data_IF_350865001412
#
_entry.id   IF_350865001412
#
_cell.length_a   1.000
_cell.length_b   1.000
_cell.length_c   1.000
_cell.angle_alpha   90.00
_cell.angle_beta   90.00
_cell.angle_gamma   90.00
#
_symmetry.space_group_name_H-M   'P 1'
#
loop_
_entity.id
_entity.type
_entity.pdbx_description
1 polymer ?
#
# COMPACT_ATOMS: atom_id res chain seq x y z
N UNK A 1 9.25 19.05 5.19
CA UNK A 1 7.80 18.54 5.59
C UNK A 1 7.14 20.00 5.69
N UNK A 2 7.16 20.75 6.78
CA UNK A 2 6.38 22.06 7.03
C UNK A 2 6.16 22.91 6.39
N UNK A 3 7.48 23.33 5.45
CA UNK A 3 7.20 24.39 4.25
C UNK A 3 6.18 23.30 3.13
N UNK A 4 6.26 22.23 2.79
CA UNK A 4 5.58 22.03 2.20
C UNK A 4 3.93 21.53 2.57
N UNK A 5 4.00 21.37 3.60
CA UNK A 5 2.57 21.51 4.40
C UNK A 5 1.85 22.90 4.15
N UNK A 6 2.90 23.80 4.26
CA UNK A 6 2.05 25.31 4.52
C UNK A 6 1.95 25.75 2.92
N UNK A 7 2.57 25.49 1.61
CA UNK A 7 2.70 25.60 0.62
C UNK A 7 1.20 25.21 -0.18
N UNK A 8 0.84 23.78 0.33
CA UNK A 8 -0.37 22.87 -0.01
C UNK A 8 -1.29 23.82 0.40
N UNK A 9 -1.46 23.74 1.91
CA UNK A 9 -2.36 23.96 2.81
C UNK A 9 -3.13 25.46 1.86
N UNK A 10 -2.03 26.69 1.54
CA UNK A 10 -2.76 27.91 0.87
C UNK A 10 -2.90 27.51 -0.77
N UNK A 11 -3.10 26.47 -1.24
CA UNK A 11 -3.59 26.04 -2.70
C UNK A 11 -4.49 25.16 -2.36
N UNK A 12 -5.26 24.34 -1.15
CA UNK A 12 -5.77 23.16 -1.21
C UNK A 12 -6.64 23.42 0.15
N UNK A 13 -7.58 24.23 0.25
CA UNK A 13 -7.88 24.90 1.46
C UNK A 13 -9.58 23.68 2.20
N UNK A 14 -9.26 22.50 1.17
CA UNK A 14 -10.22 21.38 1.36
C UNK A 14 -9.72 20.08 2.21
N UNK A 15 -8.12 20.16 1.95
CA UNK A 15 -7.33 19.07 2.99
C UNK A 15 -6.97 19.80 4.35
N UNK A 16 -7.43 19.52 5.19
CA UNK A 16 -6.55 19.26 6.27
C UNK A 16 -5.57 18.20 6.84
N UNK A 17 -4.22 18.60 7.34
CA UNK A 17 -3.55 17.65 7.81
C UNK A 17 -3.44 17.79 9.19
N UNK A 18 -3.25 16.22 9.92
CA UNK A 18 -3.68 15.92 11.45
C UNK A 18 -1.85 15.24 11.65
N UNK A 19 -1.27 15.90 12.29
CA UNK A 19 0.12 15.70 12.59
C UNK A 19 -0.31 14.47 14.05
N UNK A 20 0.14 13.03 13.54
CA UNK A 20 -0.16 12.38 15.11
C UNK A 20 0.84 12.92 16.43
N UNK A 21 1.00 12.34 17.52
CA UNK A 21 2.09 12.37 18.14
C UNK A 21 3.37 11.44 17.94
N UNK A 22 4.50 12.04 18.33
CA UNK A 22 5.88 11.63 18.06
C UNK A 22 5.37 10.21 18.76
N UNK A 23 6.01 9.24 18.08
CA UNK A 23 6.35 7.91 18.85
C UNK A 23 8.18 7.83 19.79
N UNK A 24 8.85 7.90 20.39
CA UNK A 24 9.83 7.74 21.05
C UNK A 24 10.58 6.73 20.70
N UNK A 25 10.99 6.46 19.10
CA UNK A 25 11.70 5.36 18.35
C UNK A 25 12.76 6.34 17.74
N UNK A 26 14.12 5.26 18.74
CA UNK A 26 15.22 5.86 18.28
C UNK A 26 15.82 4.86 16.71
N UNK A 27 15.89 5.18 15.71
CA UNK A 27 16.44 4.71 14.50
C UNK A 27 17.46 3.98 14.85
N UNK A 28 18.47 4.82 15.19
CA UNK A 28 19.89 3.84 15.44
C UNK A 28 20.18 2.57 16.30
N UNK A 29 18.71 2.51 16.94
CA UNK A 29 18.73 0.87 17.51
C UNK A 29 17.73 0.05 16.67
N UNK A 30 17.51 0.68 15.53
CA UNK A 30 16.98 -0.54 14.85
C UNK A 30 18.02 -1.36 13.72
N UNK A 31 18.22 -2.74 13.70
CA UNK A 31 19.02 -3.59 12.43
C UNK A 31 18.52 -2.83 10.73
N UNK A 32 17.58 -2.50 10.71
CA UNK A 32 16.80 -2.33 9.65
C UNK A 32 15.94 -1.42 9.26
N UNK A 33 15.66 -0.63 8.22
CA UNK A 33 14.66 0.14 8.34
C UNK A 33 12.57 -0.40 8.28
N UNK A 34 12.79 -1.91 7.88
CA UNK A 34 11.59 -2.36 7.85
C UNK A 34 10.66 -2.60 9.15
N UNK A 35 11.95 -2.84 10.32
CA UNK A 35 11.79 -3.04 11.48
C UNK A 35 11.58 -2.07 12.23
N UNK A 36 12.02 -0.67 11.87
CA UNK A 36 11.85 0.79 12.34
C UNK A 36 10.25 0.53 12.36
N UNK A 37 9.76 0.36 10.83
CA UNK A 37 8.49 1.01 10.52
C UNK A 37 7.66 0.33 10.90
N UNK A 38 8.00 -1.21 10.91
CA UNK A 38 7.07 -2.20 11.41
C UNK A 38 6.56 -1.41 12.82
N UNK A 39 7.54 -1.40 13.97
CA UNK A 39 7.10 -0.77 15.68
C UNK A 39 6.75 0.55 15.28
N UNK A 40 6.96 1.51 14.14
CA UNK A 40 6.81 2.69 14.62
C UNK A 40 4.89 2.73 13.53
N UNK A 41 4.38 1.96 12.94
CA UNK A 41 2.90 1.37 12.42
C UNK A 41 2.10 1.52 13.76
N UNK A 42 2.85 0.09 14.09
CA UNK A 42 2.35 -0.56 15.37
C UNK A 42 1.38 0.32 16.31
N UNK A 43 2.71 0.91 16.75
CA UNK A 43 2.62 1.95 17.74
C UNK A 43 2.03 3.04 17.49
N UNK A 44 1.59 3.53 16.47
CA UNK A 44 0.84 4.34 16.55
C UNK A 44 -0.39 4.45 16.39
N UNK A 45 -1.12 2.95 16.74
CA UNK A 45 -2.52 2.26 16.15
C UNK A 45 -3.27 3.33 17.16
N UNK A 46 -3.02 3.57 18.46
CA UNK A 46 -3.56 4.31 19.49
C UNK A 46 -3.85 6.21 18.78
N UNK A 47 -2.88 6.29 18.32
CA UNK A 47 -3.28 7.74 17.53
C UNK A 47 -4.15 7.89 15.89
N UNK A 48 -3.86 6.74 15.60
CA UNK A 48 -4.96 6.54 14.20
C UNK A 48 -6.50 6.44 14.75
N UNK A 49 -6.43 5.58 15.67
CA UNK A 49 -8.20 5.04 16.30
C UNK A 49 -8.44 6.34 17.03
N UNK A 50 -7.79 7.21 17.71
CA UNK A 50 -8.33 8.20 18.03
C UNK A 50 -8.50 9.38 16.69
N UNK A 51 -7.80 9.50 15.69
CA UNK A 51 -7.77 10.45 14.71
C UNK A 51 -8.85 10.16 13.78
N UNK A 52 -9.28 8.50 13.50
CA UNK A 52 -10.24 7.76 13.12
C UNK A 52 -11.77 8.03 13.84
N UNK A 53 -12.01 8.74 14.86
CA UNK A 53 -13.02 8.99 15.71
C UNK A 53 -13.83 10.03 15.33
N UNK A 54 -13.77 10.96 14.35
CA UNK A 54 -14.58 11.88 13.31
C UNK A 54 -15.73 11.30 12.03
N UNK A 55 -16.74 12.14 11.87
CA UNK A 55 -17.43 11.53 10.48
C UNK A 55 -16.69 11.16 9.46
N UNK A 56 -15.86 10.10 9.19
CA UNK A 56 -14.92 9.53 8.04
C UNK A 56 -15.68 9.33 6.90
N UNK A 57 -15.62 9.28 5.57
CA UNK A 57 -16.61 8.61 5.04
C UNK A 57 -15.47 7.36 4.68
N UNK A 58 -14.30 7.06 3.95
CA UNK A 58 -12.73 6.28 3.72
C UNK A 58 -11.66 6.91 4.25
N UNK A 59 -11.28 5.58 4.46
CA UNK A 59 -9.83 5.97 4.96
C UNK A 59 -8.39 5.54 3.85
N UNK A 60 -7.97 5.89 3.55
CA UNK A 60 -6.86 5.53 2.67
C UNK A 60 -5.32 5.52 2.97
N UNK A 61 -5.01 4.05 2.69
CA UNK A 61 -3.69 4.53 3.44
C UNK A 61 -2.50 3.49 2.36
N UNK A 62 -0.89 3.82 2.82
CA UNK A 62 0.15 3.14 1.52
C UNK A 62 -0.13 1.59 2.55
N UNK A 63 0.67 0.71 1.50
CA UNK A 63 1.21 -0.87 2.04
C UNK A 63 1.44 -1.17 3.67
N UNK A 64 2.18 -0.25 4.41
CA UNK A 64 2.76 -0.15 5.66
C UNK A 64 2.09 -0.26 6.67
N UNK A 65 1.08 0.62 6.47
CA UNK A 65 -0.16 1.20 7.23
C UNK A 65 -1.09 0.17 7.32
N UNK A 66 -0.77 -1.25 7.01
CA UNK A 66 -2.18 -2.31 7.41
C UNK A 66 -2.67 -2.29 8.65
N UNK A 67 -1.99 -1.98 9.58
CA UNK A 67 -2.56 -1.98 11.04
C UNK A 67 -4.08 -0.96 11.01
N UNK A 68 -4.00 -0.43 10.63
CA UNK A 68 -5.17 0.85 10.23
C UNK A 68 -6.43 0.23 9.65
N UNK A 69 -6.37 -0.58 8.55
CA UNK A 69 -7.02 -1.43 8.19
C UNK A 69 -8.12 -1.83 9.05
N UNK A 70 -7.39 -3.10 9.98
CA UNK A 70 -8.53 -3.53 11.38
C UNK A 70 -9.09 -2.22 11.82
N UNK A 71 -9.03 -1.09 12.06
CA UNK A 71 -8.57 -0.49 12.71
C UNK A 71 -10.52 0.29 12.04
N UNK A 72 -9.97 0.87 11.09
CA UNK A 72 -10.93 1.31 10.18
C UNK A 72 -12.61 0.20 9.91
N UNK A 73 -11.77 -1.27 10.29
CA UNK A 73 -13.01 -2.31 9.85
C UNK A 73 -14.08 -2.26 11.46
N UNK A 74 -12.99 -2.18 11.92
CA UNK A 74 -13.83 -2.01 13.41
C UNK A 74 -14.57 -0.77 13.68
N UNK A 75 -14.53 0.27 12.70
CA UNK A 75 -15.19 1.46 13.01
C UNK A 75 -16.37 1.57 11.85
N UNK A 76 -16.05 0.85 11.23
CA UNK A 76 -17.53 0.43 10.29
C UNK A 76 -16.96 1.46 8.94
N UNK A 77 -15.31 1.76 8.74
CA UNK A 77 -14.92 2.59 7.80
C UNK A 77 -14.63 2.15 6.23
N UNK A 78 -14.67 2.34 5.33
CA UNK A 78 -13.89 1.47 4.03
C UNK A 78 -12.83 2.49 4.29
N UNK A 79 -11.77 1.39 4.01
CA UNK A 79 -10.07 1.68 4.23
C UNK A 79 -9.84 1.05 2.53
N UNK A 80 -8.95 1.89 2.23
CA UNK A 80 -8.55 1.57 0.75
C UNK A 80 -7.25 1.81 0.81
N UNK A 81 -5.93 0.43 -0.11
CA UNK A 81 -4.92 0.94 -0.07
C UNK A 81 -4.30 1.77 -1.26
N UNK A 82 -3.55 2.75 -1.25
CA UNK A 82 -2.57 3.67 -1.76
C UNK A 82 -1.53 2.75 -2.27
N UNK A 83 -1.65 1.94 -3.28
CA UNK A 83 -0.05 1.38 -3.59
C UNK A 83 0.45 1.82 -4.85
N UNK A 84 1.32 2.29 -4.42
CA UNK A 84 2.67 3.27 -5.15
C UNK A 84 3.25 2.62 -6.53
N UNK A 85 3.24 1.23 -6.42
CA UNK A 85 3.42 0.50 -7.40
C UNK A 85 2.81 0.29 -8.70
N UNK A 86 2.88 -0.58 -10.15
CA UNK A 86 2.38 -1.19 -10.65
C UNK A 86 1.11 -1.65 -10.46
N UNK A 87 0.17 -2.58 -11.58
CA UNK A 87 -0.83 -3.49 -11.60
C UNK A 87 0.25 -4.86 -10.83
N UNK A 88 1.50 -4.57 -11.75
CA UNK A 88 2.52 -6.11 -12.01
C UNK A 88 2.76 -6.40 -10.68
N UNK A 89 3.72 -5.09 -9.96
CA UNK A 89 3.46 -5.38 -8.91
C UNK A 89 2.58 -5.44 -7.73
N UNK A 90 1.67 -5.62 -8.00
CA UNK A 90 0.44 -5.39 -7.24
C UNK A 90 0.04 -6.98 -7.22
N UNK A 91 0.02 -7.65 -8.29
CA UNK A 91 -0.51 -9.13 -8.87
C UNK A 91 0.18 -9.78 -7.78
N UNK A 92 1.35 -9.23 -8.41
CA UNK A 92 2.81 -10.29 -7.29
C UNK A 92 2.61 -10.68 -5.68
N UNK A 93 2.51 -9.10 -5.01
CA UNK A 93 2.42 -8.73 -3.93
C UNK A 93 1.43 -9.38 -3.29
N UNK A 94 -0.32 -9.78 -3.77
CA UNK A 94 -1.73 -10.09 -3.82
C UNK A 94 -1.19 -11.85 -3.55
N UNK A 95 -0.04 -12.02 -4.09
CA UNK A 95 -0.04 -13.80 -4.18
C UNK A 95 1.40 -13.86 -3.47
N UNK A 96 2.06 -13.14 -3.28
CA UNK A 96 3.18 -13.44 -2.11
C UNK A 96 3.09 -13.71 -0.51
N UNK A 97 1.78 -14.19 -0.02
CA UNK A 97 1.57 -14.47 1.23
C UNK A 97 1.48 -16.20 0.97
N UNK A 98 0.97 -16.53 -0.41
CA UNK A 98 0.42 -18.14 -0.75
C UNK A 98 1.79 -18.62 -1.38
N UNK A 99 2.75 -17.63 -1.96
CA UNK A 99 4.31 -18.33 -2.25
C UNK A 99 4.92 -18.47 -0.78
N UNK A 100 4.75 -17.63 0.26
CA UNK A 100 5.50 -17.95 1.41
C UNK A 100 4.91 -19.02 1.80
N UNK A 101 3.83 -19.13 2.65
CA UNK A 101 3.35 -20.35 3.01
C UNK A 101 3.74 -21.70 2.62
N UNK A 102 3.83 -21.81 0.96
CA UNK A 102 3.90 -23.05 0.05
C UNK A 102 5.06 -23.25 0.07
N UNK A 103 6.32 -22.30 0.33
CA UNK A 103 7.57 -22.65 0.22
C UNK A 103 8.49 -22.50 1.64
N UNK A 104 9.16 -23.73 1.63
CA UNK A 104 9.74 -24.27 3.33
C UNK A 104 11.09 -23.62 3.18
N UNK A 105 12.12 -23.74 2.29
CA UNK A 105 13.28 -23.31 2.28
C UNK A 105 13.21 -21.94 1.55
N UNK A 106 14.37 -20.53 2.14
CA UNK A 106 14.42 -19.29 2.15
C UNK A 106 13.96 -19.17 0.30
N UNK A 107 13.87 -17.97 -0.41
CA UNK A 107 13.52 -17.71 -1.73
C UNK A 107 15.20 -17.48 -2.46
N UNK A 108 15.87 -17.22 -2.06
CA UNK A 108 17.20 -17.25 -2.61
C UNK A 108 18.17 -18.83 -2.40
N UNK A 109 17.25 -19.83 -1.82
CA UNK A 109 18.14 -21.15 -2.10
C UNK A 109 17.24 -22.16 -2.68
N UNK A 110 16.43 -21.53 -3.73
CA UNK A 110 15.30 -22.31 -4.27
C UNK A 110 15.43 -21.68 -5.93
N UNK A 111 15.15 -22.90 -6.89
CA UNK A 111 15.51 -22.53 -8.43
C UNK A 111 14.21 -22.30 -8.41
N UNK A 112 13.19 -22.23 -7.86
CA UNK A 112 11.77 -22.74 -7.76
C UNK A 112 11.05 -21.33 -8.62
N UNK A 113 10.29 -21.53 -9.88
CA UNK A 113 9.90 -20.09 -10.57
C UNK A 113 8.44 -20.31 -10.26
N UNK A 114 7.73 -19.44 -9.66
CA UNK A 114 5.98 -19.50 -9.57
C UNK A 114 5.35 -18.27 -11.09
N UNK A 115 4.09 -19.29 -11.59
CA UNK A 115 3.63 -18.66 -13.04
C UNK A 115 1.98 -17.66 -11.93
N UNK A 116 2.07 -16.73 -12.44
CA UNK A 116 0.76 -15.96 -12.39
C UNK A 116 -0.04 -15.47 -13.67
N UNK A 117 -0.86 -16.03 -14.25
CA UNK A 117 -1.08 -15.57 -15.62
C UNK A 117 -1.24 -14.82 -16.38
N UNK A 118 -1.19 -13.55 -15.63
CA UNK A 118 -0.87 -12.13 -16.18
C UNK A 118 0.30 -11.65 -16.59
N UNK A 119 1.37 -12.50 -15.65
CA UNK A 119 2.86 -12.18 -15.32
C UNK A 119 3.82 -12.79 -16.14
N UNK A 120 5.05 -12.52 -16.35
CA UNK A 120 6.21 -13.33 -16.97
C UNK A 120 6.36 -14.69 -16.00
N UNK A 121 7.10 -15.70 -15.79
CA UNK A 121 7.47 -16.81 -15.20
C UNK A 121 8.44 -16.21 -14.34
N UNK A 122 8.32 -15.73 -12.96
CA UNK A 122 9.34 -14.89 -12.23
C UNK A 122 9.96 -15.75 -11.11
N UNK A 123 10.97 -16.11 -11.36
CA UNK A 123 12.11 -17.02 -10.03
C UNK A 123 11.73 -16.58 -8.70
N UNK A 124 11.77 -17.26 -7.51
CA UNK A 124 11.49 -16.98 -6.19
C UNK A 124 12.54 -15.70 -6.01
N UNK A 125 14.05 -16.37 -6.04
CA UNK A 125 15.49 -15.59 -5.90
C UNK A 125 15.44 -14.62 -6.77
N UNK A 126 14.46 -13.77 -7.47
CA UNK A 126 14.41 -12.61 -8.03
C UNK A 126 13.19 -11.83 -7.21
N UNK A 127 12.44 -12.02 -6.63
CA UNK A 127 11.36 -11.22 -5.15
C UNK A 127 12.46 -10.02 -4.73
N UNK A 128 10.98 -9.53 -4.09
CA UNK A 128 12.46 -8.01 -3.54
C UNK A 128 13.35 -8.62 -2.42
N UNK A 129 14.46 -8.17 -1.97
CA UNK A 129 15.27 -8.52 -0.90
C UNK A 129 14.80 -8.94 -0.01
N UNK A 130 13.78 -8.43 0.85
CA UNK A 130 13.06 -8.56 1.78
C UNK A 130 12.10 -10.06 1.76
N UNK A 131 11.96 -10.46 0.88
CA UNK A 131 11.63 -11.72 0.99
C UNK A 131 12.44 -12.85 0.44
N UNK A 132 13.88 -12.52 0.48
CA UNK A 132 14.95 -13.75 0.47
C UNK A 132 15.10 -14.50 1.55
N UNK A 133 15.10 -14.18 2.73
CA UNK A 133 15.57 -15.08 4.29
C UNK A 133 14.37 -14.93 4.79
N UNK A 134 13.94 -16.08 5.02
CA UNK A 134 12.32 -16.36 5.52
C UNK A 134 12.71 -16.38 7.19
N UNK A 135 11.60 -15.92 8.14
CA UNK A 135 11.72 -15.92 9.65
C UNK A 135 12.64 -14.54 10.12
N UNK A 136 12.60 -13.87 9.06
CA UNK A 136 13.33 -12.45 9.38
C UNK A 136 12.43 -11.23 9.53
N UNK A 137 12.35 -10.04 10.53
CA UNK A 137 11.34 -9.06 10.80
C UNK A 137 11.03 -8.63 9.78
N UNK A 138 12.12 -7.97 8.54
CA UNK A 138 11.76 -7.41 7.40
C UNK A 138 10.86 -8.82 6.66
N UNK A 139 11.10 -10.00 6.55
CA UNK A 139 10.17 -10.51 5.24
C UNK A 139 9.02 -10.83 6.05
N UNK A 140 8.88 -10.82 7.59
CA UNK A 140 7.14 -11.27 8.52
C UNK A 140 6.74 -9.96 8.10
N UNK A 141 7.25 -8.60 8.01
CA UNK A 141 6.79 -7.19 7.72
C UNK A 141 6.27 -7.36 6.49
N UNK A 142 6.85 -7.80 5.43
CA UNK A 142 6.56 -7.44 4.38
C UNK A 142 5.39 -8.39 4.07
N UNK A 143 5.10 -9.42 4.37
CA UNK A 143 4.30 -10.49 4.18
C UNK A 143 2.79 -10.21 4.77
N UNK A 144 3.11 -9.35 6.02
CA UNK A 144 2.14 -8.72 7.11
C UNK A 144 1.76 -7.81 6.08
N UNK A 145 2.23 -7.01 5.42
CA UNK A 145 1.63 -5.81 4.69
C UNK A 145 0.90 -6.18 3.63
N UNK A 146 1.51 -7.65 2.38
CA UNK A 146 0.84 -8.17 1.72
C UNK A 146 -0.18 -8.67 2.11
N UNK A 147 -0.43 -9.28 2.91
CA UNK A 147 -1.68 -10.01 3.52
C UNK A 147 -2.60 -9.13 4.00
N UNK A 148 -2.69 -8.17 3.66
CA UNK A 148 -3.66 -7.63 4.22
C UNK A 148 -4.17 -6.24 2.89
N UNK A 149 -3.82 -6.29 1.70
CA UNK A 149 -3.58 -5.90 0.47
C UNK A 149 -5.57 -6.30 -0.10
N UNK A 150 -5.88 -7.75 0.25
CA UNK A 150 -6.70 -8.28 -0.14
C UNK A 150 -8.16 -7.84 0.65
N UNK A 151 -8.11 -7.46 2.18
CA UNK A 151 -8.75 -6.74 3.54
C UNK A 151 -9.15 -5.29 3.11
N UNK A 152 -8.54 -4.90 1.90
CA UNK A 152 -9.18 -3.39 1.47
C UNK A 152 -10.52 -3.47 1.08
N UNK A 153 -11.04 -2.20 1.31
CA UNK A 153 -12.31 -2.22 0.47
C UNK A 153 -11.81 -1.57 -1.26
N UNK A 154 -11.07 -1.53 -1.30
CA UNK A 154 -10.05 -1.63 -3.13
C UNK A 154 -8.83 -1.03 -2.93
N UNK A 155 -7.65 -1.11 -3.98
CA UNK A 155 -5.93 -0.59 -4.05
C UNK A 155 -6.23 0.90 -5.35
N UNK A 156 -5.51 1.56 -5.05
CA UNK A 156 -6.07 2.40 -5.91
C UNK A 156 -4.09 2.10 -6.64
N UNK A 157 -3.82 2.30 -7.50
CA UNK A 157 -2.85 2.04 -7.88
C UNK A 157 -2.59 3.08 -8.78
N UNK A 158 -0.90 3.60 -8.38
CA UNK A 158 -0.08 4.51 -9.31
C UNK A 158 0.19 4.05 -10.93
N UNK A 159 -0.68 3.57 -11.96
CA UNK A 159 -0.31 3.20 -12.98
C UNK A 159 -1.87 3.65 -14.38
N UNK A 160 -1.59 3.02 -14.89
CA UNK A 160 -3.17 3.22 -16.29
C UNK A 160 -3.21 2.38 -17.03
N UNK A 161 -4.09 1.89 -17.96
CA UNK A 161 -4.98 0.78 -18.06
C UNK A 161 -4.06 0.20 -19.31
N UNK A 162 -3.45 1.36 -20.19
CA UNK A 162 -2.92 0.94 -21.44
C UNK A 162 -1.21 1.07 -21.27
N UNK A 163 -0.91 0.98 -19.72
CA UNK A 163 0.83 0.65 -19.87
C UNK A 163 0.77 -1.13 -19.52
N UNK A 164 -0.52 -1.47 -19.17
CA UNK A 164 -0.39 -3.09 -18.53
C UNK A 164 -1.65 -3.34 -18.53
N UNK A 165 -2.27 -3.77 -19.95
CA UNK A 165 -3.63 -4.14 -19.73
C UNK A 165 -4.15 -5.30 -19.80
N UNK A 166 -3.11 -6.34 -19.95
CA UNK A 166 -3.45 -7.68 -19.02
C UNK A 166 -3.44 -8.18 -17.99
N UNK A 167 -2.52 -7.21 -17.03
CA UNK A 167 -2.65 -8.07 -15.80
C UNK A 167 -3.46 -6.63 -15.00
N UNK A 168 -4.06 -5.55 -15.49
CA UNK A 168 -5.27 -4.64 -14.87
C UNK A 168 -6.52 -5.59 -15.28
N UNK A 169 -6.73 -5.51 -16.62
CA UNK A 169 -7.29 -6.63 -17.11
C UNK A 169 -8.07 -7.59 -15.91
N UNK A 170 -6.76 -8.55 -15.48
CA UNK A 170 -7.06 -9.91 -14.86
C UNK A 170 -7.50 -9.18 -13.61
N UNK A 171 -6.37 -8.63 -12.87
CA UNK A 171 -7.03 -8.02 -11.59
C UNK A 171 -8.46 -7.61 -11.34
N UNK A 172 -8.81 -6.83 -12.05
CA UNK A 172 -10.41 -6.42 -12.53
C UNK A 172 -11.24 -7.41 -12.53
N UNK A 173 -11.29 -8.48 -13.27
CA UNK A 173 -11.70 -9.94 -13.68
C UNK A 173 -11.69 -10.97 -12.22
N UNK A 174 -11.17 -10.08 -11.45
CA UNK A 174 -11.17 -10.59 -9.68
C UNK A 174 -10.51 -12.27 -9.97
N UNK A 175 -9.13 -11.86 -9.78
CA UNK A 175 -8.15 -13.33 -9.53
C UNK A 175 -8.64 -14.38 -8.61
N UNK A 176 -8.65 -15.57 -8.30
CA UNK A 176 -8.63 -16.07 -6.69
C UNK A 176 -7.61 -16.06 -6.69
N UNK A 177 -7.42 -15.28 -4.94
CA UNK A 177 -6.64 -15.28 -3.72
C UNK A 177 -6.39 -16.40 -3.43
N UNK A 178 -5.43 -16.75 -2.94
CA UNK A 178 -5.82 -18.79 -2.34
C UNK A 178 -5.54 -17.96 -0.92
N UNK A 179 -5.58 -17.38 -0.73
CA UNK A 179 -5.72 -17.03 0.89
C UNK A 179 -6.31 -15.50 1.29
N UNK A 180 -7.10 -15.46 0.97
CA UNK A 180 -8.24 -14.38 0.93
C UNK A 180 -9.47 -15.11 1.98
N UNK A 181 -9.82 -14.12 3.00
CA UNK A 181 -10.73 -14.40 4.11
C UNK A 181 -12.31 -14.88 2.73
N UNK A 182 -12.48 -16.22 3.08
CA UNK A 182 -13.49 -16.93 1.83
C UNK A 182 -13.01 -17.06 0.55
N UNK A 183 -12.13 -17.28 0.41
CA UNK A 183 -11.43 -17.27 -1.20
C UNK A 183 -12.01 -16.24 -1.99
N UNK A 184 -11.57 -15.11 -1.44
CA UNK A 184 -12.32 -14.15 -2.27
C UNK A 184 -11.60 -13.52 -3.65
N UNK A 185 -12.35 -12.85 -4.51
CA UNK A 185 -11.89 -11.93 -5.91
C UNK A 185 -10.86 -10.87 -5.20
N UNK A 186 -10.28 -10.76 -5.65
CA UNK A 186 -9.14 -8.93 -5.74
C UNK A 186 -9.85 -8.09 -5.45
N UNK A 187 -10.26 -7.32 -4.45
CA UNK A 187 -10.66 -6.16 -4.43
C UNK A 187 -10.44 -5.12 -5.37
N UNK A 188 -11.57 -3.91 -5.52
CA UNK A 188 -11.95 -3.02 -6.91
C UNK A 188 -10.20 -2.51 -7.10
N UNK A 189 -9.93 -2.49 -8.27
CA UNK A 189 -8.89 -1.86 -8.29
C UNK A 189 -9.36 -0.25 -9.22
N UNK A 190 -7.99 0.58 -8.98
CA UNK A 190 -8.31 1.85 -9.54
C UNK A 190 -7.31 2.52 -10.36
N UNK A 191 -6.75 2.50 -11.25
CA UNK A 191 -6.30 2.77 -11.90
C UNK A 191 -5.78 4.15 -11.79
N UNK A 192 -4.79 5.36 -11.34
CA UNK A 192 -5.13 6.19 -11.51
C UNK A 192 -3.90 7.28 -11.21
N UNK A 193 -2.98 6.70 -12.05
CA UNK A 193 -1.73 7.45 -12.63
C UNK A 193 -1.88 7.90 -13.69
N UNK A 194 -0.45 8.22 -14.78
CA UNK A 194 0.76 8.62 -13.30
C UNK A 194 0.42 9.71 -12.67
N UNK A 195 0.81 9.04 -11.20
CA UNK A 195 0.79 10.52 -10.41
C UNK A 195 2.22 10.99 -10.00
N UNK A 196 2.73 12.26 -10.53
CA UNK A 196 4.13 12.88 -11.14
C UNK A 196 4.26 14.08 -10.05
N UNK A 197 5.30 14.03 -9.54
CA UNK A 197 5.68 15.62 -8.92
C UNK A 197 6.12 16.42 -10.41
N UNK A 198 5.38 17.52 -10.74
CA UNK A 198 5.22 18.09 -11.89
C UNK A 198 6.35 19.51 -11.88
N UNK A 199 6.48 19.49 -10.29
CA UNK A 199 7.24 20.99 -9.86
C UNK A 199 8.48 20.80 -9.21
N UNK A 200 9.48 19.55 -9.85
CA UNK A 200 10.99 19.32 -9.56
C UNK A 200 11.27 19.83 -10.70
N UNK A 201 10.73 20.49 -11.45
CA UNK A 201 11.46 20.45 -13.09
C UNK A 201 11.12 22.14 -13.30
N UNK A 202 11.76 23.06 -13.04
CA UNK A 202 11.57 24.63 -13.47
C UNK A 202 10.85 24.80 -15.19
N UNK A 203 9.71 25.24 -14.24
CA UNK A 203 9.37 26.59 -15.78
C UNK A 203 8.42 25.70 -17.21
N UNK A 204 6.82 25.25 -16.94
CA UNK A 204 6.23 25.67 -17.56
C UNK A 204 5.01 25.01 -17.35
N UNK A 205 4.07 26.06 -17.34
CA UNK A 205 2.46 26.09 -17.11
C UNK A 205 1.79 25.13 -18.11
N UNK A 206 1.03 24.07 -17.86
CA UNK A 206 -0.56 23.81 -18.44
C UNK A 206 -1.32 23.32 -17.33
N UNK A 207 -2.78 23.49 -16.94
CA UNK A 207 -3.29 22.94 -16.04
C UNK A 207 -3.54 21.69 -15.96
N UNK A 208 -4.46 21.37 -14.68
CA UNK A 208 -5.11 20.12 -14.45
C UNK A 208 -6.50 20.24 -13.92
N UNK A 209 -7.65 20.30 -14.33
CA UNK A 209 -8.82 20.34 -14.06
C UNK A 209 -8.72 19.60 -12.88
N UNK A 210 -8.78 20.12 -11.57
CA UNK A 210 -9.37 19.88 -9.86
C UNK A 210 -10.47 18.90 -10.05
N UNK A 211 -10.39 18.05 -10.50
CA UNK A 211 -11.84 17.36 -9.70
C UNK A 211 -12.40 18.13 -8.56
N UNK A 212 -13.72 18.59 -8.95
CA UNK A 212 -14.77 18.92 -7.68
C UNK A 212 -14.63 17.90 -6.67
N UNK A 213 -13.68 17.87 -5.50
CA UNK A 213 -14.45 16.93 -4.39
C UNK A 213 -14.74 17.30 -3.36
N UNK A 214 -15.72 16.67 -2.89
CA UNK A 214 -17.05 16.89 -1.62
C UNK A 214 -15.90 16.66 -0.26
N UNK A 215 -15.94 17.08 0.34
CA UNK A 215 -15.78 17.30 1.79
C UNK A 215 -15.27 15.60 2.39
N UNK A 216 -14.18 15.06 2.07
CA UNK A 216 -13.61 14.11 2.74
C UNK A 216 -12.12 14.55 3.78
N UNK A 217 -12.47 14.21 4.41
CA UNK A 217 -10.86 14.00 5.29
C UNK A 217 -10.08 12.94 5.13
N UNK A 218 -9.01 13.67 4.16
CA UNK A 218 -7.78 12.52 3.58
C UNK A 218 -7.07 12.62 3.88
N UNK A 219 -6.43 11.11 5.21
CA UNK A 219 -5.88 11.38 6.21
C UNK A 219 -4.65 10.37 5.43
N UNK A 220 -3.61 11.49 5.18
CA UNK A 220 -2.76 10.60 4.80
C UNK A 220 -1.56 9.94 6.05
N UNK A 221 -0.91 8.95 5.57
CA UNK A 221 0.69 8.19 6.24
C UNK A 221 1.67 8.26 5.46
#
# INVERSE_FOLDING_TARGET
LHRYIAAFLATTPSISFHQLPPIPLDPASYDSPDALTSDLVNLNNVHVQVALTSTLRSLIIDLFCYPALEIAAHLGIPAYNFFTSNASCLSLYLHLPSIYRNTTDNFKDVDTVFHLPCLPPTPLNHLPDTTLLKNTIECDFLINCTAHLAKSAGNIINTFETLEPKVVKALSLGFSIPDGPNQTQTPPIFCVGPLIDTHRNGNGDEGEECLKEKRGVLVFW
#
